data_IF_372126697828
#
_entry.id   IF_372126697828
#
_cell.length_a   1.000
_cell.length_b   1.000
_cell.length_c   1.000
_cell.angle_alpha   90.00
_cell.angle_beta   90.00
_cell.angle_gamma   90.00
#
_symmetry.space_group_name_H-M   'P 1'
#
loop_
_entity.id
_entity.type
_entity.pdbx_description
1 polymer ?
#
# COMPACT_ATOMS: atom_id res chain seq x y z
N UNK A 1 -14.72 -14.93 -9.85
CA UNK A 1 -14.94 -15.09 -8.55
C UNK A 1 -15.25 -16.12 -8.21
N UNK A 2 -17.01 -15.71 -8.39
CA UNK A 2 -18.36 -16.39 -7.97
C UNK A 2 -18.60 -18.32 -8.26
N UNK A 3 -17.87 -18.00 -9.64
CA UNK A 3 -17.11 -18.92 -10.49
C UNK A 3 -16.44 -20.21 -10.08
N UNK A 4 -15.36 -19.91 -9.23
CA UNK A 4 -14.10 -19.97 -9.17
C UNK A 4 -14.18 -21.99 -9.24
N UNK A 5 -14.96 -22.76 -8.74
CA UNK A 5 -15.13 -23.60 -8.25
C UNK A 5 -15.30 -24.57 -9.90
N UNK A 6 -16.38 -23.83 -10.02
CA UNK A 6 -17.07 -24.43 -11.75
C UNK A 6 -15.68 -24.29 -12.64
N UNK A 7 -14.97 -22.93 -12.67
CA UNK A 7 -13.93 -22.59 -13.51
C UNK A 7 -12.31 -24.02 -13.49
N UNK A 8 -12.49 -23.73 -11.88
CA UNK A 8 -10.95 -25.12 -12.16
C UNK A 8 -11.79 -26.64 -11.88
N UNK A 9 -12.87 -26.86 -12.28
CA UNK A 9 -13.21 -27.94 -12.04
C UNK A 9 -13.05 -28.57 -11.06
N UNK A 10 -13.33 -27.77 -9.40
CA UNK A 10 -13.29 -28.36 -8.03
C UNK A 10 -14.70 -28.11 -7.61
N UNK A 11 -15.75 -28.13 -8.15
CA UNK A 11 -17.08 -28.56 -8.16
C UNK A 11 -17.22 -28.78 -6.34
N UNK A 12 -17.20 -29.91 -6.09
CA UNK A 12 -16.77 -30.44 -4.27
C UNK A 12 -16.07 -30.14 -3.59
N UNK A 13 -15.27 -29.00 -3.78
CA UNK A 13 -13.95 -28.31 -3.02
C UNK A 13 -14.88 -27.55 -2.06
N UNK A 14 -14.25 -27.78 -0.57
CA UNK A 14 -14.94 -26.85 0.29
C UNK A 14 -15.26 -25.78 0.35
N UNK A 15 -16.49 -24.89 0.64
CA UNK A 15 -16.34 -23.66 0.92
C UNK A 15 -14.66 -22.45 1.35
N UNK A 16 -14.29 -21.48 0.32
CA UNK A 16 -13.40 -20.82 0.89
C UNK A 16 -13.89 -20.14 2.58
N UNK A 17 -12.37 -20.00 2.99
CA UNK A 17 -12.86 -19.93 4.96
C UNK A 17 -13.31 -18.18 4.90
N UNK A 18 -13.85 -17.46 3.72
CA UNK A 18 -14.06 -16.39 3.80
C UNK A 18 -15.15 -15.89 2.93
N UNK A 19 -16.21 -15.18 3.18
CA UNK A 19 -17.34 -14.42 2.82
C UNK A 19 -16.62 -13.36 1.27
N UNK A 20 -16.42 -13.87 0.14
CA UNK A 20 -15.89 -12.99 -0.98
C UNK A 20 -16.79 -12.14 -1.30
N UNK A 21 -17.93 -11.43 -0.90
CA UNK A 21 -18.45 -10.80 -1.47
C UNK A 21 -18.73 -9.37 -0.18
N UNK A 22 -17.94 -9.96 0.91
CA UNK A 22 -17.35 -9.11 1.89
C UNK A 22 -16.20 -8.67 2.08
N UNK A 23 -15.14 -9.69 1.52
CA UNK A 23 -14.01 -9.40 1.64
C UNK A 23 -13.49 -8.94 0.23
N UNK A 24 -14.00 -8.96 -0.93
CA UNK A 24 -13.30 -8.59 -1.95
C UNK A 24 -13.83 -7.36 -2.60
N UNK A 25 -13.06 -6.39 -1.94
CA UNK A 25 -13.78 -5.25 -1.62
C UNK A 25 -12.59 -4.30 -2.38
N UNK A 26 -11.46 -4.70 -3.35
CA UNK A 26 -10.87 -3.97 -4.12
C UNK A 26 -9.63 -4.81 -4.82
N UNK A 27 -9.05 -4.34 -5.87
CA UNK A 27 -7.91 -5.01 -6.49
C UNK A 27 -6.90 -4.30 -7.31
N UNK A 28 -5.93 -4.96 -7.93
CA UNK A 28 -5.26 -4.63 -8.50
C UNK A 28 -5.30 -5.29 -10.31
N UNK A 29 -5.12 -4.21 -11.27
CA UNK A 29 -4.98 -5.04 -12.32
C UNK A 29 -3.90 -5.60 -12.59
N UNK A 30 -3.46 -7.12 -13.60
CA UNK A 30 -2.55 -7.59 -13.93
C UNK A 30 -1.32 -6.66 -14.68
N UNK A 31 0.08 -6.39 -14.70
CA UNK A 31 0.79 -5.69 -15.42
C UNK A 31 0.07 -3.92 -15.19
N UNK A 32 -0.76 -3.53 -14.14
CA UNK A 32 -0.96 -2.19 -13.81
C UNK A 32 -1.16 -1.76 -14.95
N UNK A 33 -2.24 -2.38 -16.22
CA UNK A 33 -2.56 -2.17 -17.13
C UNK A 33 -4.22 -2.06 -16.84
N UNK A 34 -4.77 -1.27 -18.06
CA UNK A 34 -6.46 -1.61 -17.74
C UNK A 34 -6.95 -0.79 -16.85
N UNK A 35 -6.88 0.08 -16.37
CA UNK A 35 -7.35 1.18 -15.22
C UNK A 35 -8.71 1.75 -15.54
N UNK A 36 -8.83 2.39 -16.38
CA UNK A 36 -9.66 3.16 -16.60
C UNK A 36 -10.98 2.06 -16.84
N UNK A 37 -10.89 1.02 -17.70
CA UNK A 37 -12.06 0.04 -18.16
C UNK A 37 -11.96 -0.67 -16.65
N UNK A 38 -11.23 -1.51 -16.09
CA UNK A 38 -11.53 -1.81 -14.48
C UNK A 38 -12.01 -0.79 -13.37
N UNK A 39 -11.81 0.12 -12.95
CA UNK A 39 -12.39 1.07 -12.34
C UNK A 39 -14.30 1.11 -12.55
N UNK A 40 -14.50 1.45 -13.86
CA UNK A 40 -15.80 1.68 -14.40
C UNK A 40 -16.50 0.08 -13.45
N UNK A 41 -15.73 -0.83 -14.34
CA UNK A 41 -16.43 -2.11 -13.83
C UNK A 41 -16.51 -2.48 -11.86
N UNK A 42 -15.62 -1.89 -11.97
CA UNK A 42 -14.88 -2.92 -10.09
C UNK A 42 -16.28 -1.26 -9.03
N UNK A 43 -16.22 -0.41 -9.39
CA UNK A 43 -17.52 0.83 -8.83
C UNK A 43 -18.44 0.05 -8.92
N UNK A 44 -19.19 -0.28 -10.27
CA UNK A 44 -20.24 -0.84 -10.35
C UNK A 44 -20.64 -2.65 -9.71
N UNK A 45 -19.41 -3.18 -9.15
CA UNK A 45 -19.46 -4.51 -8.42
C UNK A 45 -19.57 -3.74 -7.29
N UNK A 46 -19.37 -2.67 -6.72
CA UNK A 46 -19.01 -1.84 -5.22
C UNK A 46 -18.09 -2.51 -4.95
N UNK A 47 -16.59 -2.24 -5.43
CA UNK A 47 -15.67 -2.21 -5.14
C UNK A 47 -15.22 -0.58 -4.43
N UNK A 48 -14.37 -0.65 -3.44
CA UNK A 48 -13.92 0.82 -2.74
C UNK A 48 -12.46 1.39 -2.92
N UNK A 49 -11.68 0.49 -3.71
CA UNK A 49 -10.31 1.15 -3.92
C UNK A 49 -10.03 0.02 -4.99
N UNK A 50 -8.71 0.84 -5.90
CA UNK A 50 -8.02 0.52 -6.83
C UNK A 50 -6.77 0.49 -5.80
N UNK A 51 -5.57 -0.38 -6.67
CA UNK A 51 -3.90 -0.13 -6.67
C UNK A 51 -3.64 -0.48 -8.10
N UNK A 52 -4.21 -0.38 -8.79
CA UNK A 52 -3.17 -0.51 -10.35
C UNK A 52 -2.51 0.66 -10.75
N UNK A 53 -2.50 1.70 -9.58
CA UNK A 53 -1.98 3.16 -10.02
C UNK A 53 -0.47 3.11 -9.89
N UNK A 54 0.52 4.09 -10.46
CA UNK A 54 1.42 4.33 -9.85
C UNK A 54 1.24 6.32 -9.70
N UNK A 55 1.91 6.58 -8.16
CA UNK A 55 1.48 7.72 -7.51
C UNK A 55 2.61 8.11 -7.13
N UNK A 56 2.75 9.87 -6.76
CA UNK A 56 3.76 10.29 -5.83
C UNK A 56 3.32 9.61 -4.46
N UNK A 57 4.46 10.38 -3.57
CA UNK A 57 3.80 10.03 -2.01
C UNK A 57 2.76 10.81 -1.40
N UNK A 58 1.89 10.91 -1.94
CA UNK A 58 0.68 12.31 -1.34
C UNK A 58 -0.72 11.27 -0.86
N UNK A 59 -1.37 11.54 -0.07
CA UNK A 59 -2.63 11.31 0.49
C UNK A 59 -3.47 10.93 -0.93
N UNK A 60 -4.59 9.45 -0.65
CA UNK A 60 -5.05 9.18 -1.42
C UNK A 60 -6.32 10.37 -1.85
N UNK A 61 -6.76 9.97 -3.29
CA UNK A 61 -7.81 10.68 -3.66
C UNK A 61 -8.71 9.89 -3.91
N UNK A 62 -10.19 9.97 -4.50
CA UNK A 62 -11.10 8.97 -4.77
C UNK A 62 -11.00 9.88 -6.84
N UNK A 63 -10.95 8.10 -7.43
CA UNK A 63 -11.21 8.18 -9.07
C UNK A 63 -12.39 7.16 -9.38
N UNK A 64 -13.51 7.74 -10.28
CA UNK A 64 -14.36 7.40 -10.42
C UNK A 64 -15.32 6.35 -9.31
N UNK A 65 -14.65 7.25 -8.16
CA UNK A 65 -15.62 6.48 -6.72
C UNK A 65 -15.03 6.17 -5.92
N UNK A 66 -13.81 5.45 -6.53
CA UNK A 66 -12.76 4.68 -5.70
C UNK A 66 -11.88 5.06 -5.22
N UNK A 67 -11.13 4.62 -3.95
CA UNK A 67 -9.99 5.43 -3.86
C UNK A 67 -8.39 4.60 -4.39
N UNK A 68 -8.08 5.61 -5.17
CA UNK A 68 -6.65 5.15 -5.33
C UNK A 68 -5.68 5.26 -4.39
N UNK A 69 -5.36 3.62 -4.32
CA UNK A 69 -4.32 3.19 -3.33
C UNK A 69 -3.36 2.79 -4.40
N UNK A 70 -2.49 3.33 -5.07
CA UNK A 70 -1.49 3.32 -5.76
C UNK A 70 -0.17 3.20 -5.09
N UNK A 71 0.49 2.19 -5.36
CA UNK A 71 2.00 2.12 -5.30
C UNK A 71 2.41 3.11 -5.43
N UNK A 72 3.39 3.98 -5.11
CA UNK A 72 4.09 5.55 -4.76
C UNK A 72 5.73 5.25 -5.25
N UNK A 73 5.92 5.57 -5.69
CA UNK A 73 7.52 6.50 -5.94
C UNK A 73 8.02 6.80 -4.79
N UNK A 74 9.51 6.34 -4.19
CA UNK A 74 10.00 6.45 -2.90
C UNK A 74 11.83 6.69 -3.51
N UNK A 75 12.59 7.74 -2.79
CA UNK A 75 13.87 7.60 -3.05
C UNK A 75 14.77 6.00 -3.30
N UNK A 76 15.56 6.03 -4.44
CA UNK A 76 15.99 5.23 -4.75
C UNK A 76 17.79 5.69 -4.24
N UNK A 77 18.44 5.24 -3.11
CA UNK A 77 19.12 5.38 -2.33
C UNK A 77 20.88 4.96 -3.19
N UNK A 78 21.65 6.17 -4.09
CA UNK A 78 22.61 6.07 -4.70
C UNK A 78 21.94 6.73 -6.04
N UNK A 79 20.59 6.55 -6.36
CA UNK A 79 20.61 6.91 -7.73
C UNK A 79 19.49 8.51 -7.54
N UNK A 80 19.54 9.07 -8.67
CA UNK A 80 18.88 10.35 -9.08
C UNK A 80 17.18 10.10 -9.15
N UNK A 81 16.85 9.24 -9.86
CA UNK A 81 15.06 8.14 -9.67
C UNK A 81 14.98 8.32 -8.54
N UNK A 82 13.85 8.00 -8.29
CA UNK A 82 13.06 7.46 -7.59
C UNK A 82 12.28 5.85 -8.13
N UNK A 83 12.24 4.91 -7.06
CA UNK A 83 11.68 3.92 -7.31
C UNK A 83 10.50 3.40 -6.79
N UNK A 84 9.48 2.65 -7.72
CA UNK A 84 8.63 1.86 -7.19
C UNK A 84 8.61 1.44 -6.22
N UNK A 85 7.68 1.81 -4.81
CA UNK A 85 7.83 0.39 -4.10
C UNK A 85 6.96 -0.62 -4.16
N UNK A 86 7.68 -1.86 -5.40
CA UNK A 86 7.14 -2.78 -5.86
C UNK A 86 7.71 -3.90 -6.03
N UNK A 87 8.87 -5.19 -5.32
CA UNK A 87 9.80 -5.96 -5.61
C UNK A 87 10.01 -6.02 -7.01
N UNK A 88 9.12 -6.42 -7.58
CA UNK A 88 9.88 -6.44 -9.41
C UNK A 88 10.16 -5.17 -9.94
N UNK A 89 9.73 -4.14 -9.91
CA UNK A 89 10.36 -3.20 -9.89
C UNK A 89 12.12 -3.09 -9.86
N UNK A 90 12.40 -3.19 -8.23
CA UNK A 90 13.84 -3.30 -8.04
C UNK A 90 14.52 -4.21 -8.36
N UNK A 91 14.06 -5.30 -9.01
CA UNK A 91 14.31 -6.85 -9.58
C UNK A 91 15.10 -6.07 -11.05
N UNK A 92 14.29 -5.99 -11.73
CA UNK A 92 14.11 -5.31 -13.56
C UNK A 92 15.77 -4.57 -12.74
N UNK A 93 15.36 -3.32 -12.37
CA UNK A 93 16.74 -2.36 -12.20
C UNK A 93 18.15 -3.31 -11.98
N UNK A 94 17.98 -4.37 -11.28
CA UNK A 94 19.35 -4.77 -10.84
C UNK A 94 19.85 -6.36 -11.54
N UNK A 95 18.60 -7.02 -11.62
CA UNK A 95 19.36 -8.58 -12.14
C UNK A 95 18.69 -8.61 -13.71
N UNK A 96 18.28 -7.05 -13.87
CA UNK A 96 17.39 -7.28 -15.19
C UNK A 96 16.15 -8.35 -15.75
N UNK A 97 15.17 -8.40 -14.46
CA UNK A 97 14.06 -9.41 -14.20
C UNK A 97 15.07 -10.63 -14.47
N UNK A 98 15.69 -11.23 -14.35
CA UNK A 98 16.24 -12.45 -13.41
C UNK A 98 15.39 -12.93 -12.18
N UNK A 99 15.04 -13.75 -12.33
CA UNK A 99 14.77 -13.99 -10.97
C UNK A 99 15.79 -15.11 -9.82
N UNK A 100 16.87 -15.56 -10.41
CA UNK A 100 17.93 -16.17 -10.25
C UNK A 100 19.29 -15.32 -10.59
N UNK A 101 19.56 -14.49 -10.10
CA UNK A 101 21.06 -13.66 -10.36
C UNK A 101 21.75 -13.64 -9.86
N UNK A 102 22.57 -12.70 -10.00
CA UNK A 102 23.96 -12.76 -9.12
C UNK A 102 24.30 -12.99 -7.65
N UNK A 103 24.69 -13.81 -7.45
CA UNK A 103 24.27 -14.63 -6.11
C UNK A 103 25.23 -13.60 -5.18
N UNK A 104 26.23 -13.58 -5.31
CA UNK A 104 26.88 -12.68 -4.97
C UNK A 104 26.29 -11.11 -4.20
N UNK A 105 25.56 -10.68 -4.95
CA UNK A 105 25.01 -9.47 -5.53
C UNK A 105 23.60 -9.26 -4.71
N UNK A 106 22.88 -10.25 -4.44
CA UNK A 106 21.22 -10.79 -4.00
C UNK A 106 21.18 -9.81 -2.61
N UNK A 107 21.90 -10.09 -1.54
CA UNK A 107 21.66 -9.61 -0.30
C UNK A 107 22.05 -7.46 -0.52
N UNK A 108 23.10 -7.47 -1.46
CA UNK A 108 22.65 -6.11 -1.84
C UNK A 108 21.64 -5.28 -2.32
N UNK A 109 21.26 -6.05 -2.95
CA UNK A 109 19.79 -5.58 -3.93
C UNK A 109 18.14 -5.81 -3.05
N UNK A 110 18.25 -6.47 -1.94
CA UNK A 110 17.49 -6.73 -0.57
C UNK A 110 17.63 -5.26 0.16
N UNK A 111 18.74 -5.00 0.34
CA UNK A 111 19.51 -4.05 1.16
C UNK A 111 19.22 -2.44 0.52
N UNK A 112 19.33 -2.52 -0.52
CA UNK A 112 18.77 -1.19 -1.42
C UNK A 112 17.40 -1.07 -1.66
N UNK A 113 16.50 -2.07 -1.60
CA UNK A 113 15.01 -2.13 -1.65
C UNK A 113 14.55 -1.87 -0.02
N UNK A 114 15.06 -2.56 1.07
CA UNK A 114 14.80 -1.95 1.79
C UNK A 114 14.82 -0.40 2.66
N UNK A 115 16.01 -0.14 1.96
CA UNK A 115 16.97 1.11 2.64
C UNK A 115 15.83 2.25 1.49
N UNK A 116 15.36 2.20 0.57
CA UNK A 116 14.46 2.70 -0.07
C UNK A 116 12.62 3.15 0.15
N UNK A 117 12.26 1.43 0.69
CA UNK A 117 11.59 1.83 1.86
C UNK A 117 11.00 2.72 2.72
N UNK A 118 12.39 2.39 3.33
CA UNK A 118 12.98 3.04 4.96
C UNK A 118 12.95 4.45 4.44
N UNK A 119 13.69 5.08 3.22
CA UNK A 119 13.66 6.39 3.13
C UNK A 119 12.29 7.27 2.75
N UNK A 120 11.48 5.81 1.58
CA UNK A 120 10.31 6.81 1.79
C UNK A 120 9.11 6.66 3.12
N UNK A 121 9.39 5.78 3.97
CA UNK A 121 8.76 5.65 4.79
C UNK A 121 9.26 6.87 5.88
N UNK A 122 10.43 6.83 6.31
CA UNK A 122 11.06 8.81 6.77
C UNK A 122 10.27 10.12 5.97
N UNK A 123 10.03 10.12 4.83
CA UNK A 123 9.86 10.93 4.20
C UNK A 123 8.74 11.75 4.43
N UNK A 124 7.46 10.45 4.54
CA UNK A 124 6.50 10.55 4.87
C UNK A 124 5.88 10.85 6.38
N UNK A 125 6.57 9.87 7.33
CA UNK A 125 6.41 9.82 8.25
C UNK A 125 6.88 11.37 8.93
N UNK A 126 8.00 12.13 8.57
CA UNK A 126 8.35 13.36 8.83
C UNK A 126 7.57 14.66 8.54
N UNK A 127 7.01 14.03 7.12
CA UNK A 127 6.05 14.94 6.11
C UNK A 127 4.57 15.35 6.71
N UNK A 128 4.36 14.99 5.31
CA UNK A 128 3.02 14.71 4.57
C UNK A 128 1.68 13.64 5.29
N UNK A 129 2.47 12.76 6.05
CA UNK A 129 2.34 11.52 6.82
C UNK A 129 1.04 10.69 5.81
N UNK A 130 1.51 10.87 4.53
CA UNK A 130 0.72 9.94 3.59
C UNK A 130 1.10 8.21 3.71
N UNK A 131 0.28 7.73 3.50
CA UNK A 131 0.27 5.77 3.53
C UNK A 131 1.10 5.85 2.58
N UNK A 132 2.22 4.84 3.13
CA UNK A 132 3.11 3.67 2.19
C UNK A 132 2.66 3.05 1.65
N UNK A 133 2.25 2.59 0.55
CA UNK A 133 1.53 1.48 0.02
C UNK A 133 3.04 0.34 -0.40
N UNK A 134 2.93 -0.59 -0.39
CA UNK A 134 4.20 -1.56 -0.63
C UNK A 134 3.48 -2.87 -1.53
N UNK A 135 3.68 -3.02 -2.74
CA UNK A 135 3.27 -4.25 -3.29
C UNK A 135 4.86 -5.07 -3.35
N UNK A 136 4.01 -6.70 -2.94
CA UNK A 136 5.20 -7.53 -3.11
C UNK A 136 4.62 -8.80 -3.79
N UNK A 137 4.80 -9.47 -4.09
CA UNK A 137 4.36 -10.97 -5.12
C UNK A 137 4.71 -12.17 -4.40
N UNK A 138 5.37 -11.99 -3.74
CA UNK A 138 5.59 -13.26 -2.73
C UNK A 138 6.50 -14.38 -3.45
N UNK A 139 7.36 -13.74 -4.15
CA UNK A 139 8.45 -14.96 -4.75
C UNK A 139 9.77 -15.21 -4.08
N UNK A 140 10.73 -15.98 -4.45
CA UNK A 140 11.40 -16.17 -4.03
C UNK A 140 12.57 -15.81 -4.69
N UNK A 141 12.38 -14.68 -5.55
CA UNK A 141 13.55 -13.93 -6.11
C UNK A 141 14.71 -13.89 -5.98
N UNK A 142 15.42 -13.54 -6.38
CA UNK A 142 17.51 -13.59 -5.86
C UNK A 142 17.29 -13.78 -4.50
N UNK A 143 17.01 -15.35 -4.58
CA UNK A 143 17.37 -15.53 -2.61
C UNK A 143 16.58 -15.29 -2.06
N UNK A 144 15.07 -14.69 -2.39
CA UNK A 144 14.54 -13.89 -1.19
C UNK A 144 14.91 -12.83 -0.33
N UNK A 145 15.59 -12.10 -1.05
CA UNK A 145 16.13 -10.96 -0.58
C UNK A 145 15.37 -9.67 -0.89
N UNK A 146 14.40 -9.45 -1.61
CA UNK A 146 13.41 -8.91 -1.38
C UNK A 146 12.09 -9.08 -0.65
N UNK A 147 11.88 -10.55 -0.43
CA UNK A 147 10.73 -10.53 1.07
C UNK A 147 11.05 -10.08 2.03
N UNK A 148 12.92 -10.26 2.68
CA UNK A 148 13.63 -9.93 3.76
C UNK A 148 13.47 -8.54 3.59
N UNK A 149 14.05 -7.89 2.53
CA UNK A 149 13.58 -6.41 2.95
C UNK A 149 12.00 -6.07 2.97
N UNK A 150 11.13 -6.63 2.41
CA UNK A 150 9.78 -6.34 3.39
C UNK A 150 9.78 -6.43 4.96
N UNK A 151 10.24 -7.49 5.12
CA UNK A 151 10.44 -8.52 6.19
C UNK A 151 10.84 -6.80 7.42
N UNK A 152 12.11 -6.70 6.98
CA UNK A 152 13.30 -6.07 7.48
C UNK A 152 12.36 -4.59 7.85
N UNK A 153 11.53 -3.90 7.30
CA UNK A 153 10.90 -2.72 6.90
C UNK A 153 9.89 -2.65 7.71
N UNK A 154 8.68 -3.98 7.67
CA UNK A 154 8.03 -3.62 8.73
C UNK A 154 8.34 -3.83 10.19
N UNK A 155 9.49 -4.51 10.59
CA UNK A 155 9.86 -5.07 11.80
C UNK A 155 10.45 -3.36 11.97
N UNK A 156 11.07 -2.67 11.09
CA UNK A 156 11.67 -1.45 11.48
C UNK A 156 10.55 -0.18 11.61
N UNK A 157 9.56 -0.13 10.93
CA UNK A 157 8.25 0.87 11.36
C UNK A 157 7.43 0.89 11.75
N UNK A 158 6.75 -0.68 12.10
CA UNK A 158 4.85 -0.69 12.67
C UNK A 158 5.20 -0.41 14.24
N UNK A 159 6.18 -0.38 14.81
CA UNK A 159 6.36 -0.14 16.26
C UNK A 159 6.78 1.20 16.85
N UNK A 160 6.97 2.24 15.43
CA UNK A 160 7.05 3.25 16.12
C UNK A 160 5.62 4.33 16.16
N UNK A 161 5.68 5.03 16.96
CA UNK A 161 4.88 5.89 17.43
C UNK A 161 3.72 6.66 16.36
N UNK A 162 2.83 6.67 16.80
CA UNK A 162 1.47 6.79 15.58
C UNK A 162 1.62 6.47 14.02
N UNK A 163 2.70 4.85 14.40
CA UNK A 163 2.27 4.50 12.85
C UNK A 163 1.46 2.85 13.17
N UNK A 164 0.71 2.99 12.04
CA UNK A 164 -0.20 1.86 11.63
C UNK A 164 0.32 0.87 10.30
N UNK A 165 0.39 -0.38 10.78
CA UNK A 165 0.91 -1.31 9.52
C UNK A 165 -0.98 -1.98 9.37
N UNK A 166 -1.38 -1.53 8.45
CA UNK A 166 -2.55 -2.10 8.34
C UNK A 166 -3.16 -2.53 6.74
N UNK A 167 -3.91 -3.62 6.75
CA UNK A 167 -4.53 -4.16 5.01
C UNK A 167 -5.02 -2.93 4.56
N UNK A 168 -4.88 -2.69 2.99
CA UNK A 168 -5.56 -1.62 2.25
C UNK A 168 -7.43 -1.49 2.70
N UNK A 169 -8.11 -2.60 3.31
CA UNK A 169 -9.33 -2.89 3.61
C UNK A 169 -9.45 -1.38 4.48
N UNK A 170 -8.79 -1.68 5.65
CA UNK A 170 -8.82 -0.95 7.04
C UNK A 170 -7.86 0.38 6.55
N UNK A 171 -7.35 0.44 5.56
CA UNK A 171 -6.82 2.27 5.27
C UNK A 171 -7.88 2.65 4.58
N UNK A 172 -9.03 2.04 3.91
CA UNK A 172 -10.28 2.31 2.71
C UNK A 172 -11.22 2.91 4.01
N UNK A 173 -11.59 1.90 5.37
CA UNK A 173 -12.23 2.22 6.02
C UNK A 173 -11.72 3.69 7.12
N UNK A 174 -10.40 3.50 7.50
CA UNK A 174 -10.00 4.84 8.15
C UNK A 174 -10.46 6.22 7.20
N UNK A 175 -10.34 6.15 5.57
CA UNK A 175 -10.36 6.89 5.09
C UNK A 175 -11.78 7.47 4.54
N UNK A 176 -12.83 6.73 4.59
CA UNK A 176 -14.13 6.72 4.33
C UNK A 176 -14.86 7.35 5.72
N UNK A 177 -14.19 7.29 6.81
CA UNK A 177 -14.26 7.73 7.96
C UNK A 177 -14.22 9.02 8.53
N UNK A 178 -13.25 9.56 7.46
CA UNK A 178 -12.72 11.16 7.71
C UNK A 178 -13.67 12.24 7.37
N UNK A 179 -13.67 13.24 8.10
CA UNK A 179 -14.26 14.30 7.48
C UNK A 179 -13.94 14.94 5.87
N UNK A 180 -15.12 15.36 5.04
CA UNK A 180 -14.50 15.43 3.49
C UNK A 180 -13.18 17.20 3.57
N UNK A 181 -13.43 17.87 4.14
CA UNK A 181 -12.88 18.64 4.84
C UNK A 181 -11.46 18.47 5.21
N UNK A 182 -11.25 17.71 5.60
CA UNK A 182 -9.81 16.74 6.43
C UNK A 182 -9.00 16.20 5.22
N UNK A 183 -10.00 15.49 4.49
CA UNK A 183 -9.04 14.75 3.76
C UNK A 183 -8.70 15.75 2.46
N UNK A 184 -9.95 16.51 2.03
CA UNK A 184 -8.97 17.72 1.11
C UNK A 184 -8.25 18.60 1.45
N UNK A 185 -8.02 19.12 2.88
CA UNK A 185 -6.72 19.61 3.01
C UNK A 185 -5.53 18.60 3.03
N UNK A 186 -5.42 17.34 3.40
CA UNK A 186 -4.59 16.18 2.83
C UNK A 186 -3.77 15.95 1.76
N UNK A 187 -5.09 15.89 0.98
CA UNK A 187 -4.84 15.90 -0.58
C UNK A 187 -3.56 16.84 -1.16
N UNK A 188 -3.88 18.18 -0.29
CA UNK A 188 -3.13 18.96 -0.69
C UNK A 188 -1.32 19.64 -0.11
N UNK A 189 -1.45 18.43 0.67
CA UNK A 189 0.27 18.58 0.95
C UNK A 189 0.89 17.64 0.23
N UNK A 190 2.11 18.34 -0.45
CA UNK A 190 2.72 17.76 -1.33
C UNK A 190 3.94 16.42 -0.56
N UNK A 191 4.42 15.92 -1.48
CA UNK A 191 5.65 14.57 -0.80
C UNK A 191 6.39 15.25 -0.14
N UNK A 192 6.22 14.76 0.60
CA UNK A 192 7.19 15.14 2.21
C UNK A 192 7.10 16.44 3.02
N UNK A 193 6.06 17.02 2.54
CA UNK A 193 5.45 18.37 3.28
C UNK A 193 4.69 18.22 4.67
N UNK A 194 5.22 18.48 5.64
CA UNK A 194 4.78 18.75 6.86
C UNK A 194 3.57 20.12 6.85
N UNK A 195 2.70 19.97 7.63
CA UNK A 195 1.62 21.19 7.68
C UNK A 195 2.20 22.59 8.48
N UNK A 196 2.48 23.87 7.73
CA UNK A 196 3.30 24.18 8.87
C UNK A 196 2.78 25.20 9.95
N UNK A 197 1.55 24.71 10.26
CA UNK A 197 0.96 24.72 11.72
C UNK A 197 1.24 23.71 12.88
N UNK A 198 2.08 22.78 11.98
CA UNK A 198 1.94 21.44 12.47
C UNK A 198 1.07 20.47 13.19
N UNK A 199 1.49 19.24 13.02
CA UNK A 199 -0.10 18.04 12.86
C UNK A 199 -0.95 18.24 13.67
N UNK A 200 -0.46 18.66 14.98
CA UNK A 200 -1.96 18.87 16.54
C UNK A 200 -2.70 20.10 16.35
N UNK A 201 -2.24 20.96 15.46
CA UNK A 201 -3.12 22.28 15.08
C UNK A 201 -3.84 21.77 13.43
N UNK A 202 -2.99 21.03 12.76
CA UNK A 202 -3.64 20.72 11.16
C UNK A 202 -5.34 19.57 11.52
N UNK A 203 -4.54 19.05 12.44
CA UNK A 203 -6.05 17.88 12.68
C UNK A 203 -7.10 18.19 13.86
N UNK A 204 -6.79 19.26 14.09
CA UNK A 204 -7.74 20.03 15.23
C UNK A 204 -9.04 20.86 14.78
N UNK A 205 -8.50 21.71 13.57
CA UNK A 205 -9.39 22.44 12.79
C UNK A 205 -10.88 21.72 12.36
N UNK A 206 -10.38 20.22 12.41
CA UNK A 206 -11.97 19.33 12.21
C UNK A 206 -11.49 17.61 12.66
N UNK A 207 -12.15 17.68 14.07
CA UNK A 207 -12.18 16.91 14.79
C UNK A 207 -12.87 15.52 13.94
N UNK A 208 -12.53 14.61 13.30
CA UNK A 208 -13.01 13.29 13.04
C UNK A 208 -14.10 12.84 14.29
N UNK A 209 -15.27 12.51 13.69
CA UNK A 209 -16.09 11.48 14.79
C UNK A 209 -15.59 10.17 14.45
N UNK A 210 -15.49 9.87 16.28
CA UNK A 210 -14.85 8.55 16.24
C UNK A 210 -15.73 7.61 15.27
N UNK A 211 -14.96 6.33 15.01
CA UNK A 211 -15.38 5.82 14.02
C UNK A 211 -16.45 4.53 14.88
N UNK A 212 -17.47 4.81 14.75
CA UNK A 212 -18.76 3.71 15.24
C UNK A 212 -18.51 2.22 15.16
N UNK A 213 -18.28 1.44 15.66
CA UNK A 213 -18.05 0.73 15.97
C UNK A 213 -16.99 -0.68 15.57
N UNK A 214 -15.70 0.13 15.34
CA UNK A 214 -14.03 -0.55 15.22
C UNK A 214 -14.01 -1.18 16.15
N UNK A 215 -14.11 -2.61 16.57
CA UNK A 215 -13.54 -3.60 17.58
C UNK A 215 -12.61 -3.44 18.15
N UNK A 216 -12.42 -2.75 19.46
CA UNK A 216 -10.41 -2.35 19.74
C UNK A 216 -9.88 -3.69 19.44
N UNK A 217 -8.62 -3.32 18.83
CA UNK A 217 -7.50 -4.33 18.66
C UNK A 217 -7.57 -4.48 20.16
N UNK A 218 -7.04 -5.98 20.03
CA UNK A 218 -6.24 -6.48 21.70
C UNK A 218 -5.29 -5.41 22.25
N UNK A 219 -5.37 -5.43 23.12
CA UNK A 219 -4.46 -4.70 23.66
C UNK A 219 -3.05 -5.49 23.83
N UNK A 220 -1.89 -5.56 23.72
CA UNK A 220 -0.89 -6.27 23.58
C UNK A 220 -0.50 -5.44 25.08
N UNK A 221 -0.41 -6.63 25.96
CA UNK A 221 0.06 -7.23 27.03
C UNK A 221 1.33 -6.73 27.49
N UNK A 222 1.84 -5.76 28.14
CA UNK A 222 3.58 -5.59 27.95
C UNK A 222 4.11 -6.84 28.47
#
# INVERSE_FOLDING_TARGET
VKSWKTNAGMKNAAPLPFDYDKELIGARTPCLEGQKNFRRAAHDLGFRYDTSGVNDQVWPDKDDGLWDLSMQLVPFPGHKDEQLTMDYNFMINRSGAATQGDADKQEFWGDEMRDSLLQGFDRAYKGNRAPLVIGNHFESWNGGSYMRAVDETVHAVCNKPEVRCVSLRRLADWLDAQDPKTLDRLTKLGVGQAPKQGWASFMSISPAPAPKGVPGAPAVKR
#
